data_IF_448398168016
#
_entry.id   IF_448398168016
#
_cell.length_a   1.000
_cell.length_b   1.000
_cell.length_c   1.000
_cell.angle_alpha   90.00
_cell.angle_beta   90.00
_cell.angle_gamma   90.00
#
_symmetry.space_group_name_H-M   'P 1'
#
loop_
_entity.id
_entity.type
_entity.pdbx_description
1 polymer ?
#
# COMPACT_ATOMS: atom_id res chain seq x y z
N UNK A 1 -31.34 -8.15 23.39
CA UNK A 1 -31.40 -9.91 23.11
C UNK A 1 -31.48 -9.67 21.19
N UNK A 2 -31.02 -10.57 20.62
CA UNK A 2 -30.43 -10.93 19.07
C UNK A 2 -31.81 -10.93 18.95
N UNK A 3 -32.27 -10.98 17.79
CA UNK A 3 -33.64 -11.50 16.77
C UNK A 3 -33.13 -12.82 16.35
N UNK A 4 -34.05 -14.06 16.52
CA UNK A 4 -33.76 -15.31 16.15
C UNK A 4 -34.64 -15.10 14.52
N UNK A 5 -33.90 -15.56 13.48
CA UNK A 5 -34.72 -15.87 12.38
C UNK A 5 -34.63 -17.53 11.57
N UNK A 6 -35.07 -17.91 11.01
CA UNK A 6 -34.91 -19.26 10.00
C UNK A 6 -34.49 -19.21 9.21
N UNK A 7 -33.98 -19.73 8.33
CA UNK A 7 -33.65 -19.63 7.42
C UNK A 7 -33.53 -21.18 6.56
N UNK A 8 -34.21 -21.06 5.50
CA UNK A 8 -34.03 -22.30 4.45
C UNK A 8 -32.31 -22.60 3.51
N UNK A 9 -31.54 -21.75 3.33
CA UNK A 9 -30.24 -21.23 2.68
C UNK A 9 -29.36 -21.08 3.71
N UNK A 10 -29.16 -21.30 5.16
CA UNK A 10 -28.57 -21.39 5.83
C UNK A 10 -28.25 -22.55 6.34
N UNK A 11 -26.32 -22.91 5.87
CA UNK A 11 -26.23 -24.25 5.95
C UNK A 11 -26.18 -25.11 7.42
N UNK A 12 -25.60 -24.10 8.35
CA UNK A 12 -25.13 -24.28 9.50
C UNK A 12 -25.93 -22.90 10.97
N UNK A 13 -26.52 -23.05 11.80
CA UNK A 13 -26.64 -21.68 12.51
C UNK A 13 -25.06 -20.94 12.55
N UNK A 14 -25.67 -19.47 12.54
CA UNK A 14 -24.59 -18.46 12.89
C UNK A 14 -24.97 -17.50 13.50
N UNK A 15 -23.79 -16.46 13.90
CA UNK A 15 -24.39 -15.05 14.15
C UNK A 15 -23.97 -13.99 13.51
N UNK A 16 -25.00 -13.37 12.60
CA UNK A 16 -24.58 -12.44 11.54
C UNK A 16 -24.99 -10.79 11.95
N UNK A 17 -24.32 -10.10 11.62
CA UNK A 17 -24.81 -8.78 11.87
C UNK A 17 -23.84 -8.17 13.26
N UNK A 18 -22.87 -6.78 12.98
CA UNK A 18 -22.24 -5.82 13.47
C UNK A 18 -22.38 -5.23 14.25
N UNK A 19 -23.64 -4.52 14.62
CA UNK A 19 -24.30 -3.53 15.32
C UNK A 19 -25.67 -4.56 15.73
N UNK A 20 -26.44 -4.99 15.24
CA UNK A 20 -27.69 -5.76 15.77
C UNK A 20 -27.24 -7.01 14.79
N UNK A 21 -26.73 -7.86 16.09
CA UNK A 21 -26.72 -9.48 16.14
C UNK A 21 -27.83 -10.05 15.83
N UNK A 22 -28.13 -11.16 14.83
CA UNK A 22 -28.98 -12.07 14.92
C UNK A 22 -28.52 -13.18 14.66
N UNK A 23 -29.28 -14.66 15.11
CA UNK A 23 -29.08 -15.67 15.51
C UNK A 23 -30.09 -16.47 14.36
N UNK A 24 -29.16 -17.04 13.00
CA UNK A 24 -29.90 -17.58 12.16
C UNK A 24 -29.64 -18.94 12.29
N UNK A 25 -30.65 -19.16 12.61
CA UNK A 25 -31.48 -20.88 12.40
C UNK A 25 -31.20 -21.20 10.51
N UNK A 26 -30.93 -22.94 10.10
CA UNK A 26 -31.51 -23.80 9.28
C UNK A 26 -32.67 -24.16 9.78
N UNK A 27 -33.19 -23.94 8.66
CA UNK A 27 -34.90 -24.46 8.72
C UNK A 27 -35.01 -26.22 8.56
N UNK A 28 -34.69 -26.81 10.25
CA UNK A 28 -34.60 -28.52 10.72
C UNK A 28 -35.17 -28.35 11.77
N UNK A 29 -35.67 -29.69 12.23
CA UNK A 29 -36.47 -30.19 13.46
C UNK A 29 -34.60 -30.12 14.32
N UNK A 30 -34.91 -29.42 15.53
CA UNK A 30 -33.93 -29.50 16.75
C UNK A 30 -34.36 -30.45 17.82
N UNK A 31 -33.44 -31.35 18.48
CA UNK A 31 -33.79 -31.94 19.54
C UNK A 31 -33.72 -30.20 20.54
N UNK A 32 -34.84 -30.22 21.59
CA UNK A 32 -34.49 -29.15 22.65
C UNK A 32 -32.98 -29.21 23.22
N UNK A 33 -32.31 -30.12 23.21
CA UNK A 33 -31.47 -30.17 23.88
C UNK A 33 -30.33 -29.87 23.09
N UNK A 34 -30.19 -30.14 21.87
CA UNK A 34 -29.01 -29.67 20.29
C UNK A 34 -29.82 -28.08 20.47
N UNK A 35 -31.09 -27.65 20.71
CA UNK A 35 -31.54 -26.37 20.27
C UNK A 35 -30.82 -25.47 21.48
N UNK A 36 -30.65 -25.81 22.47
CA UNK A 36 -30.03 -25.02 23.57
C UNK A 36 -29.03 -25.01 23.56
N UNK A 37 -27.76 -25.75 23.34
CA UNK A 37 -26.48 -25.99 22.89
C UNK A 37 -25.61 -25.42 21.82
N UNK A 38 -26.85 -25.33 20.77
CA UNK A 38 -26.76 -24.54 19.66
C UNK A 38 -26.62 -22.95 20.11
N UNK A 39 -27.60 -22.65 21.29
CA UNK A 39 -28.04 -21.08 21.09
C UNK A 39 -26.93 -20.59 22.30
N UNK A 40 -26.64 -21.41 23.42
CA UNK A 40 -25.47 -21.33 24.02
C UNK A 40 -23.97 -21.01 23.22
N UNK A 41 -23.80 -21.61 22.63
CA UNK A 41 -22.62 -21.27 21.34
C UNK A 41 -22.83 -20.14 20.93
N UNK A 42 -23.59 -19.48 20.21
CA UNK A 42 -23.79 -18.58 19.36
C UNK A 42 -23.92 -17.21 20.40
N UNK A 43 -24.44 -17.26 21.39
CA UNK A 43 -24.82 -16.49 22.91
C UNK A 43 -23.62 -16.13 22.95
N UNK A 44 -22.60 -17.02 23.18
CA UNK A 44 -20.79 -17.76 23.52
C UNK A 44 -20.61 -16.31 23.16
N UNK A 45 -20.08 -16.76 21.71
CA UNK A 45 -19.72 -15.67 20.81
C UNK A 45 -20.01 -14.09 20.54
N UNK A 46 -21.58 -13.65 20.91
CA UNK A 46 -21.73 -12.56 21.17
C UNK A 46 -21.44 -11.97 22.03
N UNK A 47 -21.68 -12.66 23.24
CA UNK A 47 -21.67 -12.13 24.82
C UNK A 47 -20.06 -11.82 24.82
N UNK A 48 -18.79 -12.70 23.78
CA UNK A 48 -17.17 -12.55 24.08
C UNK A 48 -17.13 -11.28 22.50
N UNK A 49 -17.80 -10.69 21.82
CA UNK A 49 -17.36 -10.51 20.67
C UNK A 49 -16.63 -10.57 19.43
N UNK A 50 -16.57 -11.85 19.60
CA UNK A 50 -15.96 -12.74 18.98
C UNK A 50 -16.14 -11.93 17.19
N UNK A 51 -18.03 -11.28 17.13
CA UNK A 51 -17.79 -10.90 15.88
C UNK A 51 -16.94 -9.61 15.44
N UNK A 52 -16.67 -9.06 16.31
CA UNK A 52 -16.19 -8.06 15.78
C UNK A 52 -14.34 -8.02 16.02
N UNK A 53 -13.79 -9.14 16.21
CA UNK A 53 -12.82 -9.95 15.83
C UNK A 53 -12.24 -10.55 14.80
N UNK A 54 -13.70 -10.98 14.38
CA UNK A 54 -13.70 -11.95 12.68
C UNK A 54 -13.78 -10.77 11.78
N UNK A 55 -14.25 -9.48 12.01
CA UNK A 55 -14.46 -8.63 11.36
C UNK A 55 -13.56 -7.54 10.89
N UNK A 56 -12.46 -7.51 12.14
CA UNK A 56 -11.10 -6.92 12.20
C UNK A 56 -10.53 -7.78 10.92
N UNK A 57 -10.09 -8.99 11.59
CA UNK A 57 -9.32 -9.87 10.80
C UNK A 57 -9.83 -9.74 9.09
N UNK A 58 -10.84 -9.29 8.67
CA UNK A 58 -11.22 -9.32 7.25
C UNK A 58 -10.61 -8.02 7.02
N UNK A 59 -10.86 -7.50 7.87
CA UNK A 59 -10.66 -5.52 7.12
C UNK A 59 -9.04 -5.97 6.90
N UNK A 60 -8.23 -6.32 7.87
CA UNK A 60 -6.97 -6.78 7.86
C UNK A 60 -6.41 -7.68 6.28
N UNK A 61 -7.27 -8.56 5.63
CA UNK A 61 -7.14 -9.24 4.85
C UNK A 61 -7.10 -8.24 3.69
N UNK A 62 -7.94 -7.47 3.68
CA UNK A 62 -8.38 -6.37 2.12
C UNK A 62 -7.11 -5.55 1.72
N UNK A 63 -6.76 -5.08 3.31
CA UNK A 63 -5.32 -4.08 4.01
C UNK A 63 -3.98 -4.80 2.85
N UNK A 64 -3.68 -6.04 3.41
CA UNK A 64 -2.70 -6.93 3.43
C UNK A 64 -3.08 -7.72 2.29
N UNK A 65 -3.96 -8.02 1.13
CA UNK A 65 -4.41 -8.76 0.35
C UNK A 65 -3.24 -9.43 -0.46
N UNK A 66 -2.32 -8.66 -0.66
CA UNK A 66 -1.01 -9.32 -1.47
C UNK A 66 -0.09 -10.01 -0.33
N UNK A 67 0.04 -10.60 1.09
CA UNK A 67 0.62 -11.21 2.36
C UNK A 67 -0.47 -12.53 2.64
N UNK A 68 0.46 -13.18 2.16
CA UNK A 68 -0.01 -14.84 2.75
C UNK A 68 -0.05 -14.81 4.05
N UNK A 69 0.33 -14.74 4.73
CA UNK A 69 0.27 -14.94 6.00
C UNK A 69 -1.01 -14.64 7.04
N UNK A 70 -1.63 -13.35 6.54
CA UNK A 70 -2.49 -12.88 6.57
C UNK A 70 -3.69 -13.93 6.51
N UNK A 71 -3.48 -14.70 5.67
CA UNK A 71 -4.76 -15.72 5.31
C UNK A 71 -4.68 -17.39 6.93
N UNK A 72 -3.04 -17.26 7.15
CA UNK A 72 -2.67 -18.44 8.16
C UNK A 72 -3.09 -17.45 9.18
N UNK A 73 -2.94 -16.17 9.45
CA UNK A 73 -3.33 -15.62 10.74
C UNK A 73 -4.75 -15.55 10.72
N UNK A 74 -5.20 -15.38 9.92
CA UNK A 74 -7.19 -15.30 10.15
C UNK A 74 -7.28 -16.78 10.50
N UNK A 75 -7.33 -17.47 10.14
CA UNK A 75 -7.42 -19.01 10.20
C UNK A 75 -7.25 -19.40 11.35
N UNK A 76 -5.82 -19.12 12.07
CA UNK A 76 -5.48 -19.53 13.25
C UNK A 76 -6.10 -18.20 14.32
N UNK A 77 -6.82 -17.25 14.13
CA UNK A 77 -8.07 -16.29 14.77
C UNK A 77 -9.42 -17.27 14.81
N UNK A 78 -9.72 -17.47 13.69
CA UNK A 78 -10.63 -17.92 13.84
C UNK A 78 -10.68 -19.86 14.63
N UNK A 79 -9.78 -20.40 14.36
CA UNK A 79 -9.45 -21.49 15.23
C UNK A 79 -9.55 -21.40 16.92
N UNK A 80 -8.94 -20.18 17.15
CA UNK A 80 -8.98 -19.53 18.66
C UNK A 80 -9.60 -18.95 19.21
N UNK A 81 -10.89 -18.76 18.54
CA UNK A 81 -12.43 -17.83 18.86
C UNK A 81 -13.12 -19.08 19.07
N UNK A 82 -12.88 -20.42 18.16
CA UNK A 82 -13.94 -21.42 18.21
C UNK A 82 -14.00 -22.25 19.57
N UNK A 83 -12.31 -22.44 19.73
CA UNK A 83 -11.85 -23.22 20.98
C UNK A 83 -11.99 -22.49 22.20
N UNK A 84 -12.12 -20.77 22.13
CA UNK A 84 -12.11 -20.23 23.11
C UNK A 84 -13.70 -20.55 23.60
N UNK A 85 -14.57 -20.41 22.77
CA UNK A 85 -16.17 -20.27 23.00
C UNK A 85 -16.58 -21.90 23.59
N UNK A 86 -16.19 -22.84 23.14
CA UNK A 86 -16.01 -23.86 23.41
C UNK A 86 -15.59 -24.09 25.14
N UNK A 87 -14.60 -23.25 25.06
CA UNK A 87 -13.75 -23.48 26.43
C UNK A 87 -15.02 -22.37 27.38
N UNK A 88 -15.77 -21.47 27.34
CA UNK A 88 -16.78 -21.23 28.07
C UNK A 88 -17.67 -21.73 27.78
N UNK A 89 -17.73 -22.15 27.32
CA UNK A 89 -19.53 -22.87 27.58
C UNK A 89 -19.72 -24.21 28.42
N UNK A 90 -18.25 -24.77 27.91
CA UNK A 90 -17.96 -26.15 29.02
C UNK A 90 -17.73 -25.85 30.38
N UNK A 91 -17.55 -24.53 30.94
CA UNK A 91 -17.65 -24.00 32.19
C UNK A 91 -19.28 -24.33 33.49
N UNK A 92 -19.66 -23.81 31.97
CA UNK A 92 -20.90 -23.84 32.77
C UNK A 92 -22.04 -25.07 32.31
N UNK A 93 -21.77 -25.88 32.09
CA UNK A 93 -22.17 -27.50 31.68
C UNK A 93 -21.54 -28.39 32.87
N UNK A 94 -21.97 -29.03 33.09
CA UNK A 94 -22.01 -30.61 34.02
C UNK A 94 -21.10 -31.76 32.99
N UNK A 95 -21.02 -32.99 33.76
CA UNK A 95 -19.90 -33.93 32.76
C UNK A 95 -21.18 -34.44 31.85
N UNK A 96 -22.22 -34.59 32.02
CA UNK A 96 -23.37 -35.02 31.45
C UNK A 96 -23.77 -33.89 30.01
N UNK A 97 -23.84 -32.64 30.26
CA UNK A 97 -24.27 -31.47 29.48
C UNK A 97 -22.78 -31.24 28.72
N UNK A 98 -21.74 -31.83 29.03
CA UNK A 98 -20.26 -31.49 28.06
C UNK A 98 -20.81 -32.57 26.93
N UNK A 99 -20.55 -33.78 27.32
CA UNK A 99 -21.21 -34.68 26.00
C UNK A 99 -22.35 -34.52 25.07
N UNK A 100 -23.38 -34.00 25.61
CA UNK A 100 -24.51 -33.64 24.23
C UNK A 100 -24.11 -32.20 24.06
N UNK A 101 -23.46 -31.70 24.22
CA UNK A 101 -22.62 -30.47 23.53
C UNK A 101 -21.76 -30.74 22.73
N UNK A 102 -20.88 -32.28 23.11
CA UNK A 102 -19.92 -32.69 21.80
C UNK A 102 -21.06 -33.35 21.06
N UNK A 103 -21.40 -34.26 21.15
CA UNK A 103 -22.25 -34.74 20.59
C UNK A 103 -23.47 -33.34 19.43
N UNK A 104 -23.43 -32.73 19.83
CA UNK A 104 -24.46 -31.47 19.11
C UNK A 104 -23.66 -31.18 18.05
N UNK A 105 -21.96 -31.12 18.58
CA UNK A 105 -20.88 -30.47 17.74
C UNK A 105 -20.97 -31.56 16.40
N UNK A 106 -21.01 -32.53 16.92
CA UNK A 106 -20.41 -33.69 15.92
C UNK A 106 -21.66 -33.73 15.00
N UNK A 107 -23.00 -33.72 15.20
CA UNK A 107 -24.24 -34.02 14.38
C UNK A 107 -24.28 -32.57 13.86
N UNK A 108 -23.79 -31.32 14.18
CA UNK A 108 -24.09 -30.10 13.39
C UNK A 108 -22.76 -30.49 12.40
N UNK A 109 -21.80 -30.99 12.78
CA UNK A 109 -20.58 -30.88 11.42
C UNK A 109 -20.70 -31.90 10.42
N UNK A 110 -21.26 -32.78 10.64
CA UNK A 110 -22.07 -34.59 10.40
C UNK A 110 -23.20 -33.55 8.93
N UNK A 111 -23.81 -33.26 9.57
CA UNK A 111 -25.15 -32.37 8.72
C UNK A 111 -24.64 -31.06 7.67
N UNK A 112 -23.56 -30.80 8.03
CA UNK A 112 -22.98 -29.46 7.16
C UNK A 112 -22.46 -30.18 6.18
N UNK A 113 -23.44 -30.62 5.05
CA UNK A 113 -23.43 -30.94 3.63
C UNK A 113 -22.93 -29.36 2.68
N UNK A 114 -21.62 -29.11 2.85
CA UNK A 114 -21.44 -28.11 1.60
C UNK A 114 -20.98 -28.44 0.55
N UNK A 115 -21.47 -28.10 -0.89
CA UNK A 115 -21.17 -28.40 -2.03
C UNK A 115 -19.83 -28.34 -2.37
N UNK A 116 -19.04 -29.25 -3.22
CA UNK A 116 -17.94 -29.86 -3.66
C UNK A 116 -17.16 -29.22 -4.37
N UNK A 117 -16.13 -28.55 -4.44
CA UNK A 117 -15.08 -27.81 -5.51
C UNK A 117 -14.11 -28.49 -5.37
N UNK A 118 -13.25 -28.41 -6.49
CA UNK A 118 -12.42 -29.62 -7.36
C UNK A 118 -10.69 -30.02 -6.16
N UNK A 119 -10.90 -29.07 -5.21
CA UNK A 119 -9.43 -28.59 -4.79
C UNK A 119 -9.79 -28.56 -3.13
N UNK A 120 -9.76 -29.98 -2.72
CA UNK A 120 -9.95 -30.24 -1.31
C UNK A 120 -8.80 -30.77 -0.34
N UNK A 121 -7.81 -29.89 0.04
CA UNK A 121 -7.12 -29.73 1.42
C UNK A 121 -8.17 -29.69 2.29
N UNK A 122 -9.41 -29.45 2.23
CA UNK A 122 -9.70 -28.59 3.55
C UNK A 122 -10.78 -29.81 4.52
N UNK A 123 -10.68 -30.63 3.73
CA UNK A 123 -11.34 -31.96 4.63
C UNK A 123 -10.39 -32.28 6.24
N UNK A 124 -9.48 -32.27 5.36
CA UNK A 124 -8.01 -33.01 6.60
C UNK A 124 -8.22 -31.53 7.76
N UNK A 125 -8.53 -30.76 7.35
CA UNK A 125 -8.48 -29.37 8.52
C UNK A 125 -9.51 -29.94 8.84
N UNK A 126 -11.00 -29.48 8.67
CA UNK A 126 -12.73 -29.53 9.43
C UNK A 126 -12.29 -30.69 10.15
N UNK A 127 -11.36 -32.31 9.88
CA UNK A 127 -11.56 -32.80 10.48
C UNK A 127 -10.47 -32.98 11.65
N UNK A 128 -9.39 -31.99 11.55
CA UNK A 128 -8.66 -31.62 12.42
C UNK A 128 -8.61 -30.57 13.34
N UNK A 129 -9.72 -30.14 12.92
CA UNK A 129 -10.33 -28.28 14.04
C UNK A 129 -11.56 -29.08 14.45
N UNK A 130 -12.28 -30.30 14.22
CA UNK A 130 -13.42 -30.89 15.12
C UNK A 130 -12.71 -31.85 16.31
N UNK A 131 -11.71 -32.34 16.18
CA UNK A 131 -10.90 -33.25 16.73
C UNK A 131 -10.30 -32.75 17.90
N UNK A 132 -9.88 -31.36 17.57
CA UNK A 132 -8.83 -30.35 18.39
C UNK A 132 -9.76 -29.83 19.78
N UNK A 133 -11.12 -29.22 18.87
CA UNK A 133 -12.09 -28.98 19.72
C UNK A 133 -12.87 -29.98 20.81
N UNK A 134 -13.13 -31.12 20.59
CA UNK A 134 -13.20 -32.13 21.25
C UNK A 134 -11.99 -32.57 21.90
N UNK A 135 -11.29 -32.65 21.85
CA UNK A 135 -9.73 -32.69 22.72
C UNK A 135 -9.96 -31.59 23.94
N UNK A 136 -10.05 -30.42 23.12
CA UNK A 136 -9.79 -29.16 24.40
C UNK A 136 -10.85 -29.17 25.41
N UNK A 137 -12.23 -29.55 24.88
CA UNK A 137 -13.66 -29.76 25.63
C UNK A 137 -13.18 -30.68 27.16
N UNK A 138 -12.61 -32.01 26.27
CA UNK A 138 -12.46 -33.01 27.18
C UNK A 138 -11.07 -32.88 28.16
N UNK A 139 -10.46 -31.80 27.53
CA UNK A 139 -9.09 -31.43 28.49
C UNK A 139 -9.20 -30.33 29.50
N UNK A 140 -10.36 -29.24 29.54
CA UNK A 140 -11.02 -28.35 29.85
C UNK A 140 -9.72 -27.01 30.38
N UNK A 141 -9.47 -27.42 29.05
CA UNK A 141 -7.87 -25.99 28.80
C UNK A 141 -8.37 -24.23 29.02
N UNK A 142 -8.38 -23.29 29.36
CA UNK A 142 -8.43 -22.29 29.17
C UNK A 142 -7.51 -21.11 28.28
N UNK A 143 -8.57 -20.87 27.47
CA UNK A 143 -7.93 -19.67 25.89
C UNK A 143 -8.11 -18.16 26.06
N UNK A 144 -9.65 -18.12 26.90
CA UNK A 144 -10.07 -16.99 26.80
C UNK A 144 -9.32 -15.40 26.83
N UNK A 145 -8.05 -15.82 27.58
CA UNK A 145 -7.57 -14.22 27.60
C UNK A 145 -6.71 -14.06 26.35
N UNK A 146 -5.64 -15.19 25.90
CA UNK A 146 -4.76 -14.86 24.86
C UNK A 146 -4.77 -14.87 23.85
N UNK A 147 -5.85 -15.53 22.89
CA UNK A 147 -6.66 -15.37 21.99
C UNK A 147 -6.90 -13.84 21.68
N UNK A 148 -7.36 -13.28 22.45
CA UNK A 148 -8.06 -11.29 22.34
C UNK A 148 -6.32 -10.97 22.81
N UNK A 149 -5.76 -11.01 23.68
CA UNK A 149 -4.01 -10.72 24.03
C UNK A 149 -3.40 -10.75 22.37
N UNK A 150 -3.57 -11.64 21.76
CA UNK A 150 -2.80 -12.16 20.56
C UNK A 150 -3.41 -11.41 19.10
N UNK A 151 -4.57 -11.43 18.86
CA UNK A 151 -5.29 -10.74 17.86
C UNK A 151 -5.25 -9.26 18.02
N UNK A 152 -5.07 -8.67 19.55
CA UNK A 152 -4.91 -7.16 19.43
C UNK A 152 -3.36 -7.04 19.27
N UNK A 153 -2.36 -7.81 19.24
CA UNK A 153 -0.88 -7.51 19.23
C UNK A 153 -0.62 -7.57 17.89
N UNK A 154 -1.41 -8.36 17.04
CA UNK A 154 -1.54 -8.73 15.85
C UNK A 154 -1.69 -7.59 14.76
N UNK A 155 -2.91 -6.94 15.01
CA UNK A 155 -3.73 -5.93 14.75
C UNK A 155 -2.64 -4.62 15.37
N UNK A 156 -2.17 -4.53 16.32
CA UNK A 156 -1.62 -3.36 16.55
C UNK A 156 -0.15 -3.38 15.75
N UNK A 157 0.65 -4.85 15.71
CA UNK A 157 1.49 -4.72 14.60
C UNK A 157 1.41 -4.36 12.96
N UNK A 158 0.17 -4.95 12.32
CA UNK A 158 0.00 -4.49 11.23
C UNK A 158 -0.49 -3.22 10.65
N UNK A 159 -1.12 -2.61 11.89
CA UNK A 159 -1.35 -1.20 11.74
C UNK A 159 -0.28 -0.24 11.79
N UNK A 160 1.05 -0.93 13.11
CA UNK A 160 1.72 0.10 13.02
C UNK A 160 2.72 -0.20 11.60
N UNK A 161 3.24 -0.97 11.21
CA UNK A 161 3.94 -1.66 9.77
C UNK A 161 3.36 -0.74 8.67
N UNK A 162 1.97 -0.64 8.69
CA UNK A 162 1.47 0.14 7.48
C UNK A 162 1.41 1.57 7.60
N UNK A 163 1.06 1.80 8.54
CA UNK A 163 1.57 3.52 9.12
C UNK A 163 2.94 3.72 8.85
N UNK A 164 3.45 2.74 9.28
CA UNK A 164 5.28 3.16 9.34
C UNK A 164 5.42 3.12 7.77
N UNK A 165 4.92 2.23 6.94
CA UNK A 165 5.39 1.87 5.42
C UNK A 165 4.49 3.60 4.57
N UNK A 166 3.46 3.97 5.53
CA UNK A 166 2.86 5.24 4.65
C UNK A 166 3.57 6.56 5.30
N UNK A 167 4.53 6.29 6.56
CA UNK A 167 5.07 7.13 7.16
C UNK A 167 6.44 7.16 6.41
N UNK A 168 6.73 6.27 5.29
CA UNK A 168 7.97 6.09 4.50
C UNK A 168 7.43 6.68 2.92
N UNK A 169 7.08 6.40 2.79
CA UNK A 169 5.75 7.11 1.72
C UNK A 169 5.26 8.75 1.50
N UNK A 170 4.67 8.88 3.46
CA UNK A 170 4.65 9.96 3.70
C UNK A 170 5.85 11.03 4.37
N UNK A 171 6.95 10.39 4.32
CA UNK A 171 8.21 10.95 4.89
C UNK A 171 8.09 12.12 3.02
N UNK A 172 7.64 12.90 3.44
CA UNK A 172 8.17 13.97 3.10
C UNK A 172 9.46 13.95 3.11
N UNK A 173 10.54 13.68 2.30
CA UNK A 173 12.12 13.58 2.60
C UNK A 173 12.36 14.40 3.57
N UNK A 174 12.35 14.64 4.85
CA UNK A 174 13.54 15.74 5.83
C UNK A 174 14.36 16.07 4.85
N UNK A 175 14.86 17.12 3.95
CA UNK A 175 16.08 17.17 3.01
C UNK A 175 16.97 17.25 3.95
N UNK A 176 17.72 15.97 3.79
CA UNK A 176 19.16 16.23 4.22
C UNK A 176 20.30 16.75 3.70
N UNK A 177 20.94 17.90 4.04
CA UNK A 177 21.68 18.87 3.83
C UNK A 177 21.67 19.06 1.93
N UNK A 178 21.48 18.22 1.59
CA UNK A 178 21.61 18.40 -0.35
C UNK A 178 20.22 18.74 -0.86
N UNK A 179 19.25 18.67 -0.59
CA UNK A 179 18.06 19.25 -1.42
C UNK A 179 17.82 20.29 -1.26
N UNK A 180 18.54 21.45 0.02
CA UNK A 180 18.20 22.85 -0.15
C UNK A 180 18.66 23.35 -1.08
N UNK A 181 20.20 23.02 -1.35
CA UNK A 181 20.74 23.18 -2.66
C UNK A 181 19.94 23.25 -4.04
N UNK A 182 19.90 21.97 -4.39
CA UNK A 182 18.68 21.58 -5.79
C UNK A 182 17.56 22.24 -5.66
N UNK A 183 17.52 22.37 -4.20
CA UNK A 183 15.63 23.60 -4.46
C UNK A 183 15.89 25.01 -4.73
N UNK A 184 16.87 25.44 -4.44
CA UNK A 184 17.61 26.97 -4.32
C UNK A 184 18.16 27.16 -5.71
N UNK A 185 18.73 26.09 -6.59
CA UNK A 185 18.95 25.78 -8.28
C UNK A 185 17.12 26.15 -9.34
N UNK A 186 16.94 24.98 -8.48
CA UNK A 186 15.14 25.08 -8.97
C UNK A 186 14.50 26.37 -9.05
N UNK A 187 14.73 27.56 -7.81
CA UNK A 187 14.56 28.12 -7.94
C UNK A 187 14.90 29.68 -8.68
N UNK A 188 15.81 29.20 -8.96
CA UNK A 188 16.88 30.00 -9.80
C UNK A 188 16.35 30.12 -10.90
N UNK A 189 16.35 28.98 -11.50
CA UNK A 189 15.94 28.59 -13.07
C UNK A 189 14.69 29.50 -12.96
N UNK A 190 13.57 29.11 -12.54
CA UNK A 190 12.32 29.36 -11.89
C UNK A 190 11.90 30.91 -12.34
N UNK A 191 12.95 31.64 -11.26
CA UNK A 191 13.10 33.01 -11.47
C UNK A 191 14.06 34.35 -12.48
N UNK A 192 14.40 33.17 -13.27
CA UNK A 192 15.38 33.77 -14.19
C UNK A 192 13.85 33.85 -15.37
N UNK A 193 13.25 32.73 -15.08
CA UNK A 193 12.24 32.36 -16.72
C UNK A 193 11.56 33.43 -16.14
N UNK A 194 10.37 33.78 -14.85
CA UNK A 194 10.14 34.89 -14.37
C UNK A 194 10.11 35.97 -14.99
N UNK A 195 11.85 36.84 -14.72
CA UNK A 195 12.46 37.73 -15.39
C UNK A 195 12.06 37.89 -16.98
N UNK A 196 12.39 36.77 -17.59
CA UNK A 196 12.08 36.37 -18.84
C UNK A 196 10.66 36.81 -19.51
N UNK A 197 9.75 36.14 -18.83
CA UNK A 197 8.34 36.94 -19.29
C UNK A 197 8.16 38.72 -18.71
N UNK A 198 8.74 38.99 -17.56
CA UNK A 198 8.70 39.96 -16.95
C UNK A 198 9.09 41.37 -18.68
N UNK A 199 9.98 40.73 -18.67
CA UNK A 199 11.03 41.82 -19.53
C UNK A 199 10.43 41.74 -21.23
N UNK A 200 10.27 40.57 -21.33
CA UNK A 200 9.92 39.76 -23.07
C UNK A 200 9.08 40.31 -23.55
N UNK A 201 7.59 40.08 -22.38
CA UNK A 201 5.84 39.60 -22.59
C UNK A 201 5.04 40.57 -22.33
N UNK A 202 5.84 41.67 -20.93
CA UNK A 202 4.95 42.62 -20.13
C UNK A 202 4.41 41.79 -19.23
N UNK A 203 4.42 40.57 -19.02
CA UNK A 203 3.37 39.33 -18.15
C UNK A 203 3.99 39.41 -16.78
N UNK A 204 3.15 40.58 -16.35
CA UNK A 204 3.24 40.20 -14.46
C UNK A 204 3.34 39.25 -13.37
N UNK A 205 3.87 38.69 -12.68
CA UNK A 205 4.22 36.78 -12.39
C UNK A 205 3.48 37.39 -11.12
N UNK A 206 2.37 36.65 -10.41
CA UNK A 206 1.77 36.77 -8.76
C UNK A 206 2.16 35.77 -8.62
N UNK A 207 2.11 34.36 -8.40
CA UNK A 207 2.44 33.47 -7.82
C UNK A 207 2.84 32.48 -8.68
N UNK A 208 4.02 31.38 -8.04
CA UNK A 208 4.78 30.60 -8.59
C UNK A 208 4.90 29.44 -7.67
N UNK A 209 5.20 28.19 -7.96
CA UNK A 209 5.34 26.94 -7.36
C UNK A 209 5.57 25.81 -8.52
N UNK A 210 6.76 24.87 -7.62
CA UNK A 210 7.27 24.13 -8.01
C UNK A 210 6.45 22.68 -7.94
N UNK A 211 5.91 21.91 -8.68
CA UNK A 211 5.05 20.66 -8.62
C UNK A 211 5.54 19.51 -8.64
N UNK A 212 6.88 19.67 -9.43
CA UNK A 212 7.80 18.71 -8.82
C UNK A 212 9.27 18.76 -9.02
N UNK A 213 10.07 18.03 -8.51
CA UNK A 213 11.16 17.62 -8.53
C UNK A 213 11.91 16.40 -8.43
N UNK A 214 12.52 15.81 -9.24
CA UNK A 214 12.87 14.57 -8.96
C UNK A 214 14.19 14.07 -9.47
N UNK A 215 14.81 13.51 -8.96
CA UNK A 215 16.22 12.63 -10.00
C UNK A 215 15.42 11.75 -10.91
N UNK A 216 16.18 11.92 -12.39
CA UNK A 216 15.70 11.07 -13.19
C UNK A 216 16.84 9.97 -13.67
N UNK A 217 18.41 10.34 -13.40
CA UNK A 217 19.23 9.65 -13.73
C UNK A 217 20.55 10.43 -12.87
N UNK A 218 21.77 9.54 -12.65
CA UNK A 218 22.71 9.65 -12.05
C UNK A 218 23.86 9.19 -13.38
N UNK A 219 25.35 9.82 -12.94
CA UNK A 219 26.27 9.15 -13.96
C UNK A 219 27.73 9.18 -13.11
N UNK A 220 28.46 8.45 -13.07
CA UNK A 220 29.27 8.01 -12.25
C UNK A 220 30.43 8.21 -13.16
N UNK A 221 30.50 7.58 -14.33
CA UNK A 221 31.36 7.94 -15.74
C UNK A 221 31.35 8.65 -16.37
N UNK A 222 31.05 9.56 -16.32
CA UNK A 222 31.14 10.73 -17.38
C UNK A 222 32.57 12.27 -16.98
N UNK A 223 32.72 12.52 -15.81
CA UNK A 223 33.18 13.43 -15.38
C UNK A 223 34.44 12.43 -13.99
N UNK A 224 35.02 13.39 -13.84
CA UNK A 224 35.55 13.10 -12.83
C UNK A 224 34.88 12.81 -11.18
N UNK A 225 33.13 13.40 -11.09
CA UNK A 225 32.15 13.83 -10.47
C UNK A 225 31.48 13.00 -10.73
N UNK A 226 30.23 12.59 -9.67
CA UNK A 226 29.22 11.83 -10.21
C UNK A 226 28.26 13.28 -10.80
N UNK A 227 27.44 13.46 -11.83
CA UNK A 227 26.25 14.27 -11.87
C UNK A 227 24.79 13.74 -11.90
N UNK A 228 23.96 14.52 -11.47
CA UNK A 228 22.66 14.11 -11.35
C UNK A 228 22.19 14.96 -12.05
N UNK A 229 20.86 14.85 -12.60
CA UNK A 229 20.07 14.50 -13.48
C UNK A 229 18.54 15.00 -13.04
N UNK A 230 18.03 16.16 -12.85
CA UNK A 230 17.03 16.23 -11.81
C UNK A 230 15.65 17.05 -12.89
N UNK A 231 14.79 16.41 -13.14
CA UNK A 231 13.03 16.92 -13.89
C UNK A 231 12.65 17.95 -12.95
N UNK A 232 12.62 18.95 -13.13
CA UNK A 232 11.74 20.02 -12.44
C UNK A 232 10.43 20.61 -13.79
N UNK A 233 8.76 20.34 -12.56
CA UNK A 233 8.08 21.09 -13.00
C UNK A 233 7.65 22.08 -12.32
N UNK A 234 7.33 23.35 -12.81
CA UNK A 234 6.63 24.26 -12.36
C UNK A 234 5.46 24.72 -13.11
N UNK A 235 5.04 25.01 -12.10
CA UNK A 235 3.55 26.48 -12.54
C UNK A 235 3.77 27.86 -12.13
N UNK A 236 3.22 28.70 -12.85
CA UNK A 236 3.15 29.96 -13.32
C UNK A 236 2.03 30.75 -12.97
N UNK A 237 2.20 31.85 -12.25
CA UNK A 237 0.29 32.77 -12.37
C UNK A 237 0.39 33.99 -12.68
N UNK A 238 0.21 33.82 -13.65
CA UNK A 238 0.00 35.42 -14.50
C UNK A 238 -1.11 36.53 -14.28
N UNK A 239 -0.80 37.80 -13.96
CA UNK A 239 -2.03 38.51 -13.29
C UNK A 239 -2.80 39.15 -14.04
N UNK A 240 -2.53 38.84 -15.24
CA UNK A 240 -3.16 38.99 -16.60
C UNK A 240 -3.10 37.90 -17.67
N UNK A 241 -4.01 37.29 -17.97
CA UNK A 241 -3.96 36.22 -18.86
C UNK A 241 -3.97 36.46 -20.23
N UNK A 242 -4.69 37.68 -20.61
CA UNK A 242 -5.12 38.30 -21.91
C UNK A 242 -3.42 38.64 -22.55
N UNK A 243 -2.19 39.29 -21.80
CA UNK A 243 -0.90 39.33 -22.28
C UNK A 243 0.37 37.81 -22.77
N UNK A 244 -0.97 37.03 -22.08
CA UNK A 244 0.19 35.67 -22.25
C UNK A 244 0.33 35.18 -23.30
N UNK A 245 0.99 34.84 -24.19
CA UNK A 245 1.27 34.30 -25.60
C UNK A 245 1.31 33.18 -25.75
N UNK A 246 0.38 32.13 -25.62
CA UNK A 246 0.57 30.57 -25.86
C UNK A 246 1.85 30.39 -26.70
N UNK A 247 3.11 29.64 -26.41
CA UNK A 247 3.59 28.98 -27.31
C UNK A 247 3.24 27.46 -27.35
N UNK A 248 3.90 26.99 -28.02
CA UNK A 248 3.45 25.19 -28.41
C UNK A 248 3.40 24.27 -27.13
N UNK A 249 2.39 23.72 -27.06
CA UNK A 249 2.64 23.23 -25.67
C UNK A 249 2.65 23.47 -24.21
N UNK A 250 1.92 25.00 -24.00
CA UNK A 250 1.74 25.62 -23.35
C UNK A 250 0.25 25.83 -22.58
N UNK A 251 0.25 25.32 -21.33
CA UNK A 251 -1.77 25.42 -21.34
C UNK A 251 -1.98 25.76 -19.88
N UNK A 252 -2.89 26.43 -20.16
CA UNK A 252 -3.71 27.34 -18.69
C UNK A 252 -4.72 25.90 -18.32
N UNK A 253 -4.24 26.01 -16.59
CA UNK A 253 -5.21 24.92 -15.97
C UNK A 253 -6.80 25.65 -15.82
N UNK A 254 -7.46 25.21 -15.39
CA UNK A 254 -9.04 26.10 -14.97
C UNK A 254 -8.67 26.70 -13.93
N UNK A 255 -7.85 26.94 -13.24
CA UNK A 255 -7.45 28.05 -12.31
C UNK A 255 -6.71 29.09 -12.48
N UNK A 256 -6.52 29.31 -13.72
CA UNK A 256 -5.81 30.39 -14.54
C UNK A 256 -3.63 30.02 -14.54
N UNK A 257 -3.67 28.70 -14.40
CA UNK A 257 -1.71 28.66 -13.71
C UNK A 257 -1.70 27.98 -15.51
N UNK A 258 -0.71 28.73 -15.58
CA UNK A 258 0.24 28.51 -16.85
C UNK A 258 1.10 27.01 -16.45
N UNK A 259 0.74 26.04 -17.34
CA UNK A 259 1.78 24.93 -17.21
C UNK A 259 2.59 25.05 -18.74
N UNK A 260 3.87 25.11 -18.01
CA UNK A 260 5.15 25.20 -18.75
C UNK A 260 5.51 23.71 -19.48
N UNK A 261 4.97 23.59 -20.90
CA UNK A 261 5.72 22.60 -21.61
C UNK A 261 6.03 23.56 -23.07
N UNK A 262 7.17 24.25 -22.85
CA UNK A 262 8.05 24.37 -24.14
C UNK A 262 7.59 23.83 -25.47
N UNK A 263 7.66 24.27 -26.52
CA UNK A 263 8.13 23.03 -28.14
C UNK A 263 9.46 22.43 -27.34
N UNK A 264 10.23 23.08 -26.50
CA UNK A 264 11.42 22.74 -25.71
C UNK A 264 11.03 21.36 -24.83
N UNK A 265 10.33 21.56 -24.41
CA UNK A 265 9.84 20.50 -23.46
C UNK A 265 10.09 20.76 -22.03
N UNK A 266 10.54 19.81 -21.35
CA UNK A 266 10.53 20.17 -19.90
C UNK A 266 11.64 20.31 -19.54
N UNK A 267 12.57 21.38 -18.50
CA UNK A 267 13.66 21.69 -17.88
C UNK A 267 14.19 20.36 -17.30
N UNK A 268 15.52 19.87 -17.79
CA UNK A 268 16.36 18.97 -17.01
C UNK A 268 17.80 19.90 -15.88
N UNK A 269 17.61 19.65 -15.18
CA UNK A 269 19.13 20.69 -14.25
C UNK A 269 19.65 19.44 -13.88
N UNK A 270 20.78 20.10 -14.74
CA UNK A 270 21.80 19.40 -14.42
C UNK A 270 22.97 19.28 -13.39
N UNK A 271 23.30 19.12 -12.22
CA UNK A 271 24.30 19.38 -11.27
C UNK A 271 25.53 18.27 -10.80
N UNK A 272 26.23 18.63 -10.11
CA UNK A 272 27.47 17.83 -9.56
C UNK A 272 27.01 18.05 -7.99
N UNK A 273 27.20 16.83 -7.38
CA UNK A 273 26.80 16.73 -6.04
C UNK A 273 28.30 16.29 -5.02
N UNK A 274 28.45 17.22 -4.53
CA UNK A 274 29.91 17.70 -3.40
C UNK A 274 29.46 17.72 -2.40
N UNK A 275 30.19 16.39 -0.90
CA UNK A 275 29.92 16.76 0.15
C UNK A 275 28.26 17.38 0.70
N UNK A 276 27.15 17.26 -0.04
CA UNK A 276 26.08 17.59 0.52
C UNK A 276 25.66 18.77 -0.38
N UNK A 277 26.62 19.49 -1.13
CA UNK A 277 26.35 20.99 -1.93
C UNK A 277 25.85 20.46 -3.50
N UNK A 278 24.82 20.90 -4.07
CA UNK A 278 24.86 20.95 -5.72
C UNK A 278 25.46 21.97 -6.17
N UNK A 279 25.92 21.55 -7.46
CA UNK A 279 26.60 23.12 -8.17
C UNK A 279 26.25 22.62 -9.44
N UNK A 280 25.45 23.92 -10.00
CA UNK A 280 24.72 24.03 -11.56
C UNK A 280 25.82 23.62 -12.53
N UNK A 281 25.99 22.75 -13.81
CA UNK A 281 26.44 22.77 -14.57
C UNK A 281 25.64 22.96 -16.12
N UNK A 282 24.04 22.75 -15.74
CA UNK A 282 23.49 23.92 -16.86
C UNK A 282 21.94 23.23 -16.81
N UNK A 283 21.40 23.31 -18.01
CA UNK A 283 20.01 23.17 -18.05
C UNK A 283 19.60 22.31 -19.65
N UNK A 284 19.10 21.56 -19.37
CA UNK A 284 18.78 20.87 -20.82
C UNK A 284 17.39 20.59 -20.75
N UNK A 285 17.20 20.65 -22.10
CA UNK A 285 15.38 20.32 -22.66
C UNK A 285 15.23 19.09 -23.11
N UNK A 286 13.77 18.50 -22.16
CA UNK A 286 13.27 17.00 -23.27
C UNK A 286 13.65 16.96 -24.08
N UNK A 287 12.58 17.90 -25.07
CA UNK A 287 12.85 17.72 -26.71
C UNK A 287 14.35 17.82 -27.06
N UNK A 288 15.63 18.41 -26.54
CA UNK A 288 17.16 18.39 -27.22
C UNK A 288 17.47 17.04 -27.15
N UNK A 289 16.76 16.22 -25.54
CA UNK A 289 17.18 15.21 -25.62
C UNK A 289 17.16 14.09 -26.52
N UNK A 290 15.27 14.67 -27.34
CA UNK A 290 14.43 13.61 -28.88
C UNK A 290 15.31 13.68 -30.00
N UNK A 291 16.17 14.74 -29.93
CA UNK A 291 16.84 15.06 -31.05
C UNK A 291 18.02 14.33 -31.10
N UNK A 292 18.78 14.02 -30.01
CA UNK A 292 20.01 13.56 -30.21
C UNK A 292 20.17 12.24 -30.28
N UNK A 293 20.53 11.68 -31.41
CA UNK A 293 21.13 10.10 -31.40
C UNK A 293 22.21 9.55 -30.42
N UNK A 294 21.31 8.99 -28.65
CA UNK A 294 22.08 8.71 -27.76
C UNK A 294 21.40 9.29 -26.93
N UNK A 295 19.97 9.84 -26.55
CA UNK A 295 19.37 9.91 -25.91
C UNK A 295 20.15 10.90 -24.59
N UNK A 296 19.95 10.92 -23.10
CA UNK A 296 19.86 11.33 -22.03
C UNK A 296 21.54 11.68 -21.57
N UNK A 297 22.14 10.52 -21.88
CA UNK A 297 24.00 10.43 -22.06
C UNK A 297 24.55 11.45 -22.30
N UNK A 298 24.36 11.42 -24.33
CA UNK A 298 24.90 12.26 -25.23
C UNK A 298 24.56 13.81 -24.65
N UNK A 299 23.22 14.10 -24.37
CA UNK A 299 23.08 15.32 -24.21
C UNK A 299 23.82 16.03 -23.08
N UNK A 300 23.71 14.72 -21.87
CA UNK A 300 24.75 15.78 -20.73
C UNK A 300 26.44 15.92 -20.95
N UNK A 301 26.65 14.34 -21.83
CA UNK A 301 28.34 15.02 -22.36
C UNK A 301 28.41 16.14 -23.39
N UNK A 302 27.84 16.34 -24.12
CA UNK A 302 27.78 17.69 -25.15
C UNK A 302 27.82 19.06 -23.99
N UNK A 303 26.79 18.86 -23.21
CA UNK A 303 26.82 20.31 -22.08
C UNK A 303 27.97 20.36 -21.43
N UNK A 304 28.62 19.20 -21.04
CA UNK A 304 29.57 19.10 -20.39
C UNK A 304 31.07 19.54 -20.97
N UNK A 305 31.03 19.31 -22.37
CA UNK A 305 31.63 19.33 -23.54
C UNK A 305 31.77 21.44 -23.78
N UNK A 306 30.85 21.60 -23.66
CA UNK A 306 30.34 23.23 -24.15
C UNK A 306 30.81 24.03 -22.56
N UNK A 307 30.56 23.16 -21.47
CA UNK A 307 31.56 23.74 -20.09
C UNK A 307 32.45 23.82 -19.76
N UNK A 308 33.32 23.19 -20.63
CA UNK A 308 34.80 22.83 -20.27
C UNK A 308 34.86 21.80 -19.50
N UNK A 309 34.02 20.53 -19.53
CA UNK A 309 34.61 19.56 -18.61
C UNK A 309 35.14 18.68 -19.37
N UNK A 310 36.18 17.98 -18.96
CA UNK A 310 36.97 17.06 -19.15
C UNK A 310 36.08 15.70 -19.13
N UNK A 311 35.86 14.73 -20.28
CA UNK A 311 35.24 13.92 -20.04
C UNK A 311 36.03 12.72 -20.04
N UNK A 312 35.63 11.83 -19.53
CA UNK A 312 36.08 10.55 -19.52
C UNK A 312 36.18 9.37 -20.18
N UNK A 313 36.98 9.54 -21.01
CA UNK A 313 36.88 8.56 -22.48
C UNK A 313 36.78 7.33 -22.14
N UNK A 314 35.99 6.99 -21.39
CA UNK A 314 35.64 4.81 -21.75
C UNK A 314 35.66 4.88 -23.64
N UNK A 315 36.65 4.13 -23.81
CA UNK A 315 37.18 3.91 -25.19
C UNK A 315 35.56 2.95 -26.18
N UNK A 316 34.88 3.13 -26.80
CA UNK A 316 33.71 2.77 -27.66
C UNK A 316 34.96 1.61 -28.32
N UNK A 317 34.77 0.66 -28.35
CA UNK A 317 34.93 -0.93 -29.29
C UNK A 317 34.34 -0.83 -30.52
N UNK A 318 34.78 0.36 -31.49
CA UNK A 318 34.31 0.04 -33.08
C UNK A 318 35.45 1.17 -33.78
N UNK A 319 36.55 0.90 -33.72
CA UNK A 319 37.35 1.04 -35.23
C UNK A 319 38.59 -0.08 -35.55
N UNK A 320 38.33 -0.68 -37.11
CA UNK A 320 38.87 -1.21 -37.48
C UNK A 320 39.93 -1.11 -37.62
N UNK A 321 41.21 -1.85 -37.10
CA UNK A 321 42.53 -1.25 -37.10
C UNK A 321 43.14 -1.66 -38.83
N UNK A 322 43.89 -0.55 -39.44
CA UNK A 322 44.02 -0.69 -40.61
C UNK A 322 45.48 -1.79 -40.89
N UNK A 323 45.16 -2.59 -41.86
CA UNK A 323 46.43 -3.32 -41.94
C UNK A 323 47.51 -2.76 -42.40
N UNK A 324 48.84 -2.98 -41.59
CA UNK A 324 49.60 -2.54 -42.34
C UNK A 324 50.36 -3.61 -43.08
N UNK A 325 50.61 -3.04 -44.58
CA UNK A 325 51.00 -3.49 -46.10
C UNK A 325 52.26 -2.10 -45.78
#
# INVERSE_FOLDING_TARGET
MPRLYRNTLAPTPMLIGMLRPVILLPDREYSEIQLQNILLHELTHLRRHDLIVKWLSVLEGELHWFNPVVYLVRREIDRACELACDGAVIKCLDTVGRQNYGDTLIAMVAEAKTPKTVLSTTMCEEKKALKERLGAIMKSKNFTRKVLIFSSVFFAATLFTTVLLGASGMQKSSPNDGNSSIESIAWEVINNEILNYEQTSEVEIIDSKISFLELVNEFDNLADRTIYVYLLEYRLLPKDLSKVILAGGMRIDEKGWLTEWSSMGQPLIVVFEQEGNAELIGLLRTAEISEKNGGLEAAVKALLEENGFNLSFGESPDTPRPLLF
#
